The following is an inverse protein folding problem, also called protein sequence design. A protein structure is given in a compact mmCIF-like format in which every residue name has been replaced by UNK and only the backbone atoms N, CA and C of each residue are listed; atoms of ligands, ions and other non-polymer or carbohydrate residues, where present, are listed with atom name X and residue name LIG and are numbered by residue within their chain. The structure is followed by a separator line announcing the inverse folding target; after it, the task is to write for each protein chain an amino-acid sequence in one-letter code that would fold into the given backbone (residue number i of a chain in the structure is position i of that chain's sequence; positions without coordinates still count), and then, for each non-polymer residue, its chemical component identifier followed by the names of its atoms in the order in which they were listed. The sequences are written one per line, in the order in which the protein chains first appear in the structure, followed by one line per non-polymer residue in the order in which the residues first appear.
data_IF_693632586015
#
_entry.id   IF_693632586015
#
_cell.length_a   1.000
_cell.length_b   1.000
_cell.length_c   1.000
_cell.angle_alpha   90.00
_cell.angle_beta   90.00
_cell.angle_gamma   90.00
#
_symmetry.space_group_name_H-M   'P 1'
#
loop_
_entity.id
_entity.type
_entity.pdbx_description
1 polymer ?
#
# COMPACT_ATOMS: atom_id res chain seq x y z
N UNK A 1 1.29 6.06 -6.93
CA UNK A 1 0.30 5.57 -6.44
C UNK A 1 0.45 6.94 -5.09
N UNK A 2 -0.65 6.97 -4.23
CA UNK A 2 -0.92 7.73 -2.98
C UNK A 2 -0.29 7.00 -1.57
N UNK A 3 0.75 7.65 -1.07
CA UNK A 3 1.53 7.37 -0.18
C UNK A 3 1.56 8.56 0.87
N UNK A 4 1.54 8.41 2.10
CA UNK A 4 1.42 8.78 3.15
C UNK A 4 2.91 8.71 4.15
N UNK A 5 3.25 10.11 4.93
CA UNK A 5 4.31 9.88 5.68
C UNK A 5 3.95 9.67 7.08
N UNK A 6 4.57 8.71 7.95
CA UNK A 6 4.23 8.55 9.05
C UNK A 6 5.60 8.67 9.92
N UNK A 7 5.59 9.89 10.75
CA UNK A 7 6.60 9.90 11.21
C UNK A 7 8.25 9.79 10.04
N UNK A 8 8.98 8.89 10.35
CA UNK A 8 9.97 8.96 9.32
C UNK A 8 9.66 8.07 7.99
N UNK A 9 8.99 7.50 8.13
CA UNK A 9 8.45 6.53 6.65
C UNK A 9 7.36 7.10 5.80
N UNK A 10 7.32 6.49 5.12
CA UNK A 10 6.12 5.94 4.02
C UNK A 10 5.35 4.66 4.40
N UNK A 11 4.25 4.77 4.06
CA UNK A 11 2.73 3.77 4.18
C UNK A 11 2.20 3.84 2.59
N UNK A 12 1.86 2.62 2.82
CA UNK A 12 0.91 2.43 1.58
C UNK A 12 -0.85 2.21 2.54
N UNK A 13 -1.75 2.89 1.61
CA UNK A 13 -3.47 3.01 2.62
C UNK A 13 -3.64 2.83 1.11
N UNK A 14 -4.29 2.09 1.16
CA UNK A 14 -5.44 1.60 -0.13
C UNK A 14 -6.55 0.69 0.33
N UNK A 15 -7.55 0.92 -0.25
CA UNK A 15 -9.14 0.05 -0.03
C UNK A 15 -9.12 -1.28 -1.10
N UNK A 16 -9.28 -2.23 0.06
CA UNK A 16 -9.55 -3.53 -0.86
C UNK A 16 -10.91 -3.49 -1.64
N UNK A 17 -10.67 -3.31 -3.26
CA UNK A 17 -11.49 -3.64 -3.80
C UNK A 17 -12.94 -4.87 -3.97
N UNK A 18 -13.90 -4.29 -3.65
CA UNK A 18 -15.23 -4.89 -3.17
C UNK A 18 -14.68 -6.48 -3.97
N UNK A 19 -15.05 -6.75 -5.32
CA UNK A 19 -14.86 -8.22 -5.54
C UNK A 19 -14.06 -9.11 -4.60
N UNK A 20 -12.80 -8.36 -4.07
CA UNK A 20 -11.75 -9.56 -2.86
C UNK A 20 -12.78 -9.60 -1.71
N UNK A 21 -14.06 -8.86 -1.32
CA UNK A 21 -14.57 -8.90 0.26
C UNK A 21 -14.75 -10.16 0.56
N UNK A 22 -14.92 -11.37 -0.14
CA UNK A 22 -15.56 -12.70 -0.06
C UNK A 22 -14.33 -13.44 0.61
N UNK A 23 -12.84 -12.96 0.12
CA UNK A 23 -11.53 -13.84 0.14
C UNK A 23 -10.97 -12.92 1.56
N UNK A 24 -10.94 -11.22 1.60
CA UNK A 24 -10.35 -10.86 2.26
C UNK A 24 -11.47 -9.92 2.78
N UNK A 25 -11.25 -10.33 4.18
CA UNK A 25 -12.50 -9.11 5.59
C UNK A 25 -11.77 -7.71 5.01
N UNK A 26 -10.56 -7.50 5.52
CA UNK A 26 -9.54 -6.33 5.49
C UNK A 26 -10.12 -4.97 4.86
N UNK A 27 -11.31 -4.17 5.03
CA UNK A 27 -11.42 -3.15 4.07
C UNK A 27 -10.43 -2.48 3.69
N UNK A 28 -9.36 -2.34 4.39
CA UNK A 28 -8.04 -1.64 3.17
C UNK A 28 -6.95 -2.14 4.17
N UNK A 29 -5.85 -1.79 3.39
CA UNK A 29 -4.99 -2.85 3.43
C UNK A 29 -3.80 -1.18 3.93
N UNK A 30 -3.03 -1.28 4.80
CA UNK A 30 -2.08 -0.78 5.30
C UNK A 30 -0.85 -0.88 5.37
N UNK A 31 0.35 -0.48 4.89
CA UNK A 31 1.45 -1.19 4.40
C UNK A 31 2.58 -0.20 4.68
N UNK A 32 3.47 -0.39 5.57
CA UNK A 32 4.93 0.00 5.57
C UNK A 32 5.66 0.27 4.46
N UNK A 33 6.07 1.12 3.50
CA UNK A 33 7.29 0.80 2.79
C UNK A 33 8.48 1.25 3.04
N UNK A 34 8.82 1.44 4.10
CA UNK A 34 10.10 1.23 5.07
C UNK A 34 11.11 2.43 4.15
N UNK A 35 10.61 3.31 3.73
CA UNK A 35 11.73 4.18 3.17
C UNK A 35 10.71 5.37 3.16
N UNK A 36 11.85 6.52 3.85
CA UNK A 36 11.62 7.90 3.85
C UNK A 36 12.03 8.85 2.75
N UNK A 37 12.28 8.25 1.47
CA UNK A 37 12.08 9.38 -0.03
C UNK A 37 10.91 8.60 -0.63
N UNK A 38 10.20 9.96 -1.21
CA UNK A 38 8.91 9.82 -1.25
C UNK A 38 9.11 9.20 -2.98
N UNK A 39 9.75 9.26 -3.78
CA UNK A 39 9.97 8.70 -5.06
C UNK A 39 10.44 7.34 -5.17
N UNK A 40 10.87 6.58 -4.16
CA UNK A 40 11.63 5.56 -3.85
C UNK A 40 10.11 4.83 -3.45
N UNK A 41 9.11 5.27 -2.68
CA UNK A 41 8.20 4.65 -2.02
C UNK A 41 6.89 4.86 -2.83
N UNK A 42 6.85 5.68 -3.93
CA UNK A 42 5.94 5.55 -5.14
C UNK A 42 6.26 4.39 -6.12
N UNK A 43 6.94 4.11 -6.10
CA UNK A 43 7.53 2.93 -6.96
C UNK A 43 8.26 1.50 -6.19
N UNK A 44 7.58 1.49 -5.16
CA UNK A 44 7.84 0.52 -3.98
C UNK A 44 5.79 0.30 -3.43
N UNK A 45 5.27 1.39 -3.68
CA UNK A 45 3.93 1.00 -3.72
C UNK A 45 2.93 0.21 -4.37
N UNK A 46 3.92 0.44 -6.02
CA UNK A 46 2.95 -0.08 -7.15
C UNK A 46 3.64 -1.46 -7.18
N UNK A 47 5.15 -1.71 -6.92
CA UNK A 47 5.30 -2.89 -6.54
C UNK A 47 4.46 -4.12 -5.81
N UNK A 48 4.34 -3.56 -4.24
CA UNK A 48 3.84 -4.00 -3.51
C UNK A 48 2.34 -4.67 -3.62
N UNK A 49 1.73 -3.46 -4.53
CA UNK A 49 0.35 -3.52 -4.74
C UNK A 49 0.12 -4.67 -5.88
N UNK A 50 0.92 -4.62 -6.80
CA UNK A 50 0.84 -5.53 -7.89
C UNK A 50 1.11 -7.17 -7.22
N UNK A 51 2.45 -7.18 -6.31
CA UNK A 51 2.49 -8.90 -5.36
C UNK A 51 1.01 -9.26 -4.92
N UNK A 52 -0.02 -8.17 -4.37
CA UNK A 52 -0.65 -8.12 -3.49
C UNK A 52 -2.35 -9.05 -4.81
N UNK A 53 -1.96 -8.28 -5.82
CA UNK A 53 -3.11 -9.07 -6.80
C UNK A 53 -2.63 -10.02 -7.50
N UNK A 54 -1.35 -9.82 -7.59
CA UNK A 54 -0.63 -11.81 -8.18
C UNK A 54 -1.22 -12.63 -7.65
#
# INVERSE_FOLDING_TARGET
MPCYLRGATYHLKRRVPTRYAKVERRTFIKMSLKTDSLGVARHKAEEVWDQLLA
#
